data_IF_324880730915
#
_entry.id   IF_324880730915
#
_cell.length_a   1.000
_cell.length_b   1.000
_cell.length_c   1.000
_cell.angle_alpha   90.00
_cell.angle_beta   90.00
_cell.angle_gamma   90.00
#
_symmetry.space_group_name_H-M   'P 1'
#
loop_
_entity.id
_entity.type
_entity.pdbx_description
1 polymer ?
#
# COMPACT_ATOMS: atom_id res chain seq x y z
N UNK A 1 9.83 -16.89 4.00
CA UNK A 1 11.30 -16.52 3.16
C UNK A 1 11.63 -14.95 3.04
N UNK A 2 10.64 -14.12 2.95
CA UNK A 2 11.05 -12.64 3.40
C UNK A 2 11.74 -12.46 4.47
N UNK A 3 11.30 -12.95 5.95
CA UNK A 3 11.75 -12.89 7.18
C UNK A 3 13.25 -13.40 7.26
N UNK A 4 14.14 -14.12 6.95
CA UNK A 4 15.11 -14.60 6.49
C UNK A 4 16.14 -13.83 6.04
N UNK A 5 15.43 -13.46 4.53
CA UNK A 5 16.20 -12.47 3.98
C UNK A 5 16.76 -10.96 4.12
N UNK A 6 15.62 -10.27 5.10
CA UNK A 6 15.95 -9.35 6.08
C UNK A 6 17.13 -9.60 6.26
N UNK A 7 17.05 -10.50 7.56
CA UNK A 7 17.61 -10.38 8.51
C UNK A 7 18.95 -10.83 7.89
N UNK A 8 18.71 -11.89 6.93
CA UNK A 8 20.87 -12.00 5.69
C UNK A 8 21.32 -10.29 5.75
N UNK A 9 20.55 -9.64 5.03
CA UNK A 9 20.65 -8.40 4.73
C UNK A 9 21.09 -7.03 5.66
N UNK A 10 20.33 -7.37 6.86
CA UNK A 10 20.87 -6.65 8.20
C UNK A 10 22.10 -6.81 8.71
N UNK A 11 22.44 -8.39 8.83
CA UNK A 11 23.55 -9.11 9.65
C UNK A 11 24.60 -8.90 8.06
N UNK A 12 24.54 -8.51 6.92
CA UNK A 12 25.63 -8.32 5.90
C UNK A 12 25.76 -7.21 6.39
N UNK A 13 25.13 -5.94 6.82
CA UNK A 13 25.38 -5.06 6.71
C UNK A 13 26.03 -4.31 8.23
N UNK A 14 26.05 -5.53 9.13
CA UNK A 14 26.28 -5.07 10.69
C UNK A 14 25.39 -5.05 11.29
N UNK A 15 24.67 -4.89 11.20
CA UNK A 15 23.27 -4.95 11.81
C UNK A 15 22.99 -6.26 12.92
N UNK A 16 23.12 -5.86 14.49
CA UNK A 16 22.74 -6.62 15.42
C UNK A 16 21.20 -6.98 16.27
N UNK A 17 20.66 -5.76 15.56
CA UNK A 17 19.42 -5.34 16.63
C UNK A 17 18.41 -4.75 15.78
N UNK A 18 17.39 -5.19 15.83
CA UNK A 18 15.75 -4.59 15.10
C UNK A 18 15.10 -4.86 16.23
N UNK A 19 14.10 -3.33 15.85
CA UNK A 19 12.89 -3.13 16.51
C UNK A 19 11.94 -4.11 15.66
N UNK A 20 10.79 -4.74 16.27
CA UNK A 20 9.60 -5.22 16.22
C UNK A 20 8.99 -4.93 15.72
N UNK A 21 8.06 -4.48 14.21
CA UNK A 21 6.97 -3.58 13.97
C UNK A 21 5.81 -4.79 13.54
N UNK A 22 4.83 -5.00 14.40
CA UNK A 22 3.39 -5.49 13.97
C UNK A 22 2.49 -4.66 13.17
N UNK A 23 2.07 -5.56 12.54
CA UNK A 23 0.48 -5.09 11.47
C UNK A 23 -0.34 -4.34 12.27
N UNK A 24 -0.48 -4.73 14.20
CA UNK A 24 -1.49 -3.92 14.87
C UNK A 24 -2.90 -3.98 14.12
N UNK A 25 -3.22 -4.75 13.27
CA UNK A 25 -5.03 -5.13 12.37
C UNK A 25 -5.17 -6.03 13.41
N UNK A 26 -6.78 -6.22 13.14
CA UNK A 26 -7.26 -7.26 14.22
C UNK A 26 -6.86 -9.09 13.64
N UNK A 27 -6.28 -8.88 12.48
CA UNK A 27 -5.45 -10.41 12.52
C UNK A 27 -4.15 -10.88 13.01
N UNK A 28 -3.75 -9.63 13.65
CA UNK A 28 -2.42 -9.73 14.55
C UNK A 28 -2.77 -10.63 15.99
N UNK A 29 -2.01 -11.35 16.12
CA UNK A 29 -2.28 -12.48 17.59
C UNK A 29 -1.71 -11.56 18.50
N UNK A 30 -2.24 -11.36 19.67
CA UNK A 30 -1.82 -10.76 20.83
C UNK A 30 -0.27 -11.01 21.10
N UNK A 31 0.30 -12.21 21.44
CA UNK A 31 1.65 -12.25 21.69
C UNK A 31 2.77 -11.36 20.55
N UNK A 32 2.17 -10.98 19.27
CA UNK A 32 2.84 -10.31 18.43
C UNK A 32 2.37 -8.82 18.73
N UNK A 33 1.56 -8.65 18.90
CA UNK A 33 0.98 -7.12 19.19
C UNK A 33 2.29 -6.52 20.33
N UNK A 34 1.90 -7.38 21.42
CA UNK A 34 2.71 -7.19 22.71
C UNK A 34 4.11 -6.75 22.36
N UNK A 35 4.70 -7.49 21.19
CA UNK A 35 6.31 -7.08 20.95
C UNK A 35 6.69 -5.91 20.09
N UNK A 36 5.34 -5.43 19.54
CA UNK A 36 5.65 -3.95 18.79
C UNK A 36 6.26 -2.99 19.70
N UNK A 37 7.43 -2.45 19.03
CA UNK A 37 8.29 -1.42 19.78
C UNK A 37 9.28 -1.95 20.10
N UNK A 38 9.53 -3.54 20.65
CA UNK A 38 10.46 -3.61 21.59
C UNK A 38 11.47 -4.25 20.77
N UNK A 39 12.59 -3.73 21.31
CA UNK A 39 13.97 -4.45 20.34
C UNK A 39 14.54 -5.57 20.94
N UNK A 40 15.16 -6.21 19.80
CA UNK A 40 15.24 -8.29 19.69
C UNK A 40 16.51 -8.20 19.31
N UNK A 41 17.95 -8.31 19.85
CA UNK A 41 19.21 -9.04 19.03
C UNK A 41 18.58 -10.60 18.30
N UNK A 42 19.29 -10.59 17.14
CA UNK A 42 19.21 -11.25 15.68
C UNK A 42 19.83 -12.62 16.49
N UNK A 43 20.65 -13.01 17.22
CA UNK A 43 21.15 -13.73 18.50
C UNK A 43 20.41 -14.50 19.58
N UNK A 44 19.40 -13.62 20.04
CA UNK A 44 18.29 -13.92 20.74
C UNK A 44 16.61 -13.66 20.58
N UNK A 45 16.38 -14.20 19.65
CA UNK A 45 14.61 -14.05 19.33
C UNK A 45 14.16 -14.60 20.21
N UNK A 46 12.75 -14.43 20.17
CA UNK A 46 11.94 -14.38 21.01
C UNK A 46 11.79 -16.26 21.40
N UNK A 47 11.54 -16.93 22.18
CA UNK A 47 11.52 -18.21 21.89
C UNK A 47 10.24 -18.56 21.62
N UNK A 48 9.31 -18.10 21.87
CA UNK A 48 7.50 -18.25 21.49
C UNK A 48 7.42 -18.35 19.78
N UNK A 49 7.66 -17.47 19.22
CA UNK A 49 7.61 -16.58 18.36
C UNK A 49 8.79 -16.59 17.33
N UNK A 50 10.12 -16.72 17.22
CA UNK A 50 10.99 -16.43 16.87
C UNK A 50 11.15 -15.27 16.49
N UNK A 51 11.79 -14.53 14.94
CA UNK A 51 11.82 -13.32 14.72
C UNK A 51 10.36 -12.77 14.13
N UNK A 52 10.02 -11.60 13.89
CA UNK A 52 8.75 -11.30 12.61
C UNK A 52 8.83 -12.08 11.38
N UNK A 53 8.24 -12.87 10.89
CA UNK A 53 7.73 -13.21 9.88
C UNK A 53 8.09 -14.62 9.94
N UNK A 54 8.34 -15.76 11.25
CA UNK A 54 8.32 -16.67 11.17
C UNK A 54 7.91 -17.62 11.65
N UNK A 55 6.61 -16.94 12.60
CA UNK A 55 5.81 -17.69 12.62
C UNK A 55 4.65 -17.62 11.45
N UNK A 56 3.93 -18.66 11.25
CA UNK A 56 2.66 -18.84 10.50
C UNK A 56 2.06 -17.71 10.07
N UNK A 57 1.55 -17.34 8.81
CA UNK A 57 0.58 -16.32 8.84
C UNK A 57 1.02 -14.85 9.43
N UNK A 58 2.59 -14.98 10.06
CA UNK A 58 2.86 -14.03 10.32
C UNK A 58 3.12 -12.31 9.37
N UNK A 59 2.36 -11.32 9.56
CA UNK A 59 2.80 -10.09 9.10
C UNK A 59 3.64 -9.05 9.53
N UNK A 60 4.00 -9.56 10.38
CA UNK A 60 5.29 -8.46 11.70
C UNK A 60 6.46 -8.75 10.44
N UNK A 61 7.28 -7.26 11.02
CA UNK A 61 8.75 -7.23 9.91
C UNK A 61 9.78 -6.87 11.47
N UNK A 62 10.81 -6.56 10.58
CA UNK A 62 12.03 -6.36 11.76
C UNK A 62 12.41 -5.08 10.89
N UNK A 63 12.79 -4.20 11.89
CA UNK A 63 12.90 -2.81 11.48
C UNK A 63 14.77 -2.58 12.09
N UNK A 64 15.12 -2.45 11.24
CA UNK A 64 16.93 -2.35 11.41
C UNK A 64 16.84 -1.34 12.63
N UNK A 65 17.77 -2.02 13.47
CA UNK A 65 18.21 -0.82 15.12
C UNK A 65 19.96 -0.11 14.70
N UNK A 66 20.11 0.77 13.26
CA UNK A 66 21.20 1.09 13.55
C UNK A 66 22.16 1.77 14.79
N UNK A 67 23.57 1.68 14.83
CA UNK A 67 24.36 1.92 16.11
C UNK A 67 24.50 3.61 16.50
N UNK A 68 24.32 4.17 15.58
CA UNK A 68 24.04 5.94 15.56
C UNK A 68 22.81 6.54 16.47
N UNK A 69 21.37 5.47 16.37
CA UNK A 69 20.11 5.42 16.77
C UNK A 69 20.19 4.91 17.71
N UNK A 70 21.16 4.69 18.35
CA UNK A 70 20.67 3.92 20.33
C UNK A 70 20.21 4.84 21.21
N UNK A 71 20.17 6.24 20.75
CA UNK A 71 19.61 7.39 21.52
C UNK A 71 18.64 7.91 21.09
N UNK A 72 17.95 7.64 20.14
CA UNK A 72 17.17 8.16 19.55
C UNK A 72 15.74 7.12 19.56
N UNK A 73 15.87 6.00 20.20
CA UNK A 73 14.71 5.00 20.79
C UNK A 73 14.58 5.18 22.12
N UNK A 74 15.52 5.52 22.61
CA UNK A 74 15.37 5.75 24.25
C UNK A 74 14.64 7.47 24.46
N UNK A 75 15.18 8.02 23.66
CA UNK A 75 14.79 9.05 23.98
C UNK A 75 13.56 10.13 22.93
N UNK A 76 13.40 9.26 22.19
CA UNK A 76 11.72 8.89 21.56
C UNK A 76 10.60 9.22 22.55
N UNK A 77 10.10 10.63 23.45
CA UNK A 77 8.93 10.06 23.98
C UNK A 77 7.81 9.34 22.87
N UNK A 78 7.30 8.10 23.92
CA UNK A 78 6.31 7.07 23.05
C UNK A 78 5.69 7.76 21.99
N UNK A 79 5.82 7.17 21.16
CA UNK A 79 5.11 7.37 19.46
C UNK A 79 3.70 7.30 20.20
N UNK A 80 3.63 7.96 21.27
CA UNK A 80 2.13 8.43 21.90
C UNK A 80 1.25 8.64 20.67
N UNK A 81 -0.01 7.59 20.65
CA UNK A 81 -1.59 8.37 20.37
C UNK A 81 -1.01 9.64 19.85
N UNK A 82 -1.62 10.03 19.00
CA UNK A 82 -1.58 11.98 18.10
C UNK A 82 -0.03 11.73 17.06
N UNK A 83 -0.34 11.20 16.07
CA UNK A 83 -1.10 11.64 15.01
C UNK A 83 -1.14 10.57 13.98
N UNK A 84 -2.64 10.80 14.16
CA UNK A 84 -3.57 10.31 12.64
C UNK A 84 -2.93 11.17 11.71
N UNK A 85 -1.55 11.16 11.39
CA UNK A 85 -1.14 12.10 9.71
C UNK A 85 -2.15 11.02 8.99
N UNK A 86 -2.70 11.89 7.87
CA UNK A 86 -3.88 11.16 7.43
C UNK A 86 -3.08 10.95 6.12
N UNK A 87 -2.21 9.97 6.26
CA UNK A 87 -1.73 9.38 4.91
C UNK A 87 -1.88 10.03 3.58
N UNK A 88 -2.95 10.47 3.41
CA UNK A 88 -3.45 11.40 2.65
C UNK A 88 -4.29 12.41 3.22
N UNK A 89 -3.54 14.27 2.51
CA UNK A 89 -4.65 14.86 2.76
C UNK A 89 -5.90 14.90 2.08
N UNK A 90 -6.90 15.48 2.81
CA UNK A 90 -8.30 15.61 1.71
C UNK A 90 -7.74 15.93 0.90
N UNK A 91 -8.95 15.68 -0.31
CA UNK A 91 -8.85 16.73 -1.67
C UNK A 91 -9.00 17.83 -1.55
N UNK A 92 -8.66 18.78 -2.57
CA UNK A 92 -9.30 20.13 -2.08
C UNK A 92 -11.14 19.92 -2.57
N UNK A 93 -11.55 20.99 -2.12
CA UNK A 93 -13.16 21.27 -2.29
C UNK A 93 -13.27 21.19 -4.08
N UNK A 94 -12.14 22.09 -4.47
CA UNK A 94 -12.33 22.11 -6.03
C UNK A 94 -11.97 21.28 -6.50
N UNK A 95 -11.21 20.04 -6.36
CA UNK A 95 -11.33 18.94 -7.22
C UNK A 95 -12.49 18.23 -7.69
N UNK A 96 -12.18 18.14 -9.00
CA UNK A 96 -13.60 17.89 -9.80
C UNK A 96 -14.55 16.62 -9.23
N UNK A 97 -15.61 16.51 -9.24
CA UNK A 97 -16.40 14.97 -8.61
C UNK A 97 -16.02 13.93 -9.97
N UNK A 98 -16.39 12.88 -9.58
CA UNK A 98 -15.80 11.06 -10.75
C UNK A 98 -17.30 11.88 -11.64
N UNK A 99 -17.19 11.65 -12.97
CA UNK A 99 -18.07 11.83 -13.71
C UNK A 99 -18.12 10.05 -14.50
N UNK A 100 -18.95 9.56 -13.73
CA UNK A 100 -19.68 7.96 -14.39
C UNK A 100 -20.62 8.17 -15.98
N UNK A 101 -19.86 7.67 -16.51
CA UNK A 101 -20.65 7.57 -17.86
C UNK A 101 -21.21 6.61 -17.90
N UNK A 102 -20.97 5.33 -17.94
CA UNK A 102 -22.06 4.26 -18.25
C UNK A 102 -21.61 3.27 -16.76
N UNK A 103 -22.60 1.86 -16.58
CA UNK A 103 -22.30 1.17 -15.43
C UNK A 103 -20.75 0.39 -15.70
N UNK A 104 -20.74 -0.33 -14.65
CA UNK A 104 -19.68 -1.22 -14.96
C UNK A 104 -19.62 -2.21 -15.43
N UNK A 105 -19.24 -3.16 -16.30
CA UNK A 105 -19.45 -3.54 -17.72
C UNK A 105 -20.39 -3.73 -18.54
N UNK A 106 -20.90 -2.43 -18.83
CA UNK A 106 -21.65 -2.59 -20.33
C UNK A 106 -20.75 -2.49 -21.22
N UNK A 107 -19.45 -2.84 -21.32
CA UNK A 107 -18.41 -3.03 -22.49
C UNK A 107 -18.71 -4.67 -23.21
N UNK A 108 -18.53 -5.20 -21.40
CA UNK A 108 -18.50 -6.27 -22.14
C UNK A 108 -19.76 -7.28 -22.72
N UNK A 109 -20.54 -6.35 -23.10
CA UNK A 109 -21.89 -6.95 -23.61
C UNK A 109 -21.84 -6.67 -25.13
N UNK A 110 -20.38 -6.06 -25.66
CA UNK A 110 -20.70 -5.15 -26.86
C UNK A 110 -20.19 -6.36 -27.47
N UNK A 111 -20.42 -6.54 -28.88
CA UNK A 111 -20.18 -7.38 -29.73
C UNK A 111 -18.22 -7.38 -30.32
N UNK A 112 -17.92 -6.29 -30.08
CA UNK A 112 -16.78 -6.13 -30.36
C UNK A 112 -15.68 -5.87 -29.46
N UNK A 113 -16.35 -5.90 -27.81
CA UNK A 113 -15.57 -6.26 -26.81
C UNK A 113 -14.55 -7.33 -27.31
N UNK A 114 -14.68 -8.48 -27.15
CA UNK A 114 -14.02 -9.79 -26.93
C UNK A 114 -12.71 -9.51 -28.23
N UNK A 115 -12.82 -8.96 -29.80
CA UNK A 115 -11.97 -8.55 -30.65
C UNK A 115 -10.41 -7.53 -29.88
N UNK A 116 -11.43 -6.47 -29.73
CA UNK A 116 -10.62 -5.48 -28.95
C UNK A 116 -9.78 -5.70 -28.00
N UNK A 117 -10.58 -6.57 -27.22
CA UNK A 117 -9.71 -7.52 -25.75
C UNK A 117 -7.82 -8.03 -26.39
N UNK A 118 -8.23 -8.79 -27.75
CA UNK A 118 -7.16 -9.71 -28.30
C UNK A 118 -6.08 -8.83 -29.21
N UNK A 119 -6.55 -7.42 -29.03
CA UNK A 119 -5.44 -6.48 -29.52
C UNK A 119 -5.83 -5.75 -30.99
N UNK A 120 -6.85 -6.19 -31.02
CA UNK A 120 -7.70 -5.42 -32.13
C UNK A 120 -8.04 -3.90 -32.27
N UNK A 121 -6.97 -3.12 -32.98
CA UNK A 121 -6.92 -1.59 -32.76
C UNK A 121 -8.21 -1.03 -33.70
N UNK A 122 -8.67 -1.82 -34.11
CA UNK A 122 -10.03 -0.74 -34.99
C UNK A 122 -10.50 -1.03 -34.07
N UNK A 123 -11.56 -2.67 -33.95
CA UNK A 123 -12.55 -3.06 -32.98
C UNK A 123 -12.45 -2.07 -31.51
N UNK A 124 -11.34 -1.72 -30.90
CA UNK A 124 -11.01 -1.06 -30.15
C UNK A 124 -11.65 -0.01 -30.17
N UNK A 125 -11.07 0.93 -31.26
CA UNK A 125 -11.45 2.77 -31.36
C UNK A 125 -13.08 2.51 -31.67
N UNK A 126 -13.49 1.54 -32.18
CA UNK A 126 -15.36 1.60 -32.57
C UNK A 126 -15.43 1.52 -30.96
N UNK A 127 -15.27 -0.15 -30.58
CA UNK A 127 -16.13 0.02 -29.47
C UNK A 127 -15.57 1.19 -28.34
N UNK A 128 -14.85 1.79 -27.93
CA UNK A 128 -14.60 2.92 -27.44
C UNK A 128 -15.32 4.39 -28.05
N UNK A 129 -15.39 4.50 -29.36
CA UNK A 129 -16.94 5.52 -30.06
C UNK A 129 -18.03 5.22 -29.21
N UNK A 130 -18.42 3.89 -29.43
CA UNK A 130 -19.94 3.43 -29.26
C UNK A 130 -20.31 3.54 -28.06
N UNK A 131 -19.55 2.88 -27.20
CA UNK A 131 -19.73 3.10 -25.54
C UNK A 131 -19.88 4.49 -25.29
N UNK A 132 -18.83 5.49 -25.51
CA UNK A 132 -18.56 6.85 -25.00
C UNK A 132 -20.21 7.95 -25.30
N UNK A 133 -20.92 8.16 -24.16
CA UNK A 133 -21.55 9.45 -24.52
C UNK A 133 -21.39 10.64 -24.47
N UNK A 134 -22.04 10.95 -25.74
CA UNK A 134 -21.88 12.89 -25.76
C UNK A 134 -22.01 13.45 -24.61
N UNK A 135 -22.86 13.42 -23.57
CA UNK A 135 -22.73 13.73 -22.10
C UNK A 135 -21.94 13.81 -21.87
N UNK A 136 -20.84 12.54 -21.21
CA UNK A 136 -19.89 12.52 -20.51
C UNK A 136 -18.86 13.37 -21.29
N UNK A 137 -18.86 13.52 -22.68
CA UNK A 137 -17.61 14.23 -23.24
C UNK A 137 -17.61 15.37 -22.82
N UNK A 138 -18.96 15.96 -23.05
CA UNK A 138 -19.41 17.64 -22.64
C UNK A 138 -19.21 17.97 -20.89
N UNK A 139 -19.67 17.04 -20.14
CA UNK A 139 -19.09 16.87 -18.77
C UNK A 139 -17.66 16.93 -18.37
N UNK A 140 -16.96 16.20 -19.07
CA UNK A 140 -15.08 16.24 -19.32
C UNK A 140 -14.90 17.55 -19.96
N UNK A 141 -15.39 18.30 -20.79
CA UNK A 141 -14.84 19.71 -21.54
C UNK A 141 -14.99 20.63 -20.72
N UNK A 142 -16.27 20.63 -19.79
CA UNK A 142 -16.80 21.46 -18.81
C UNK A 142 -15.79 21.75 -17.70
N UNK A 143 -15.41 20.37 -17.10
CA UNK A 143 -14.38 20.04 -15.82
C UNK A 143 -12.85 20.83 -16.39
N UNK A 144 -12.35 20.23 -17.37
CA UNK A 144 -11.11 19.96 -18.11
C UNK A 144 -11.15 21.75 -18.81
N UNK A 145 -12.09 22.51 -19.10
CA UNK A 145 -12.01 23.59 -19.58
C UNK A 145 -11.22 23.73 -20.41
N UNK A 146 -10.66 25.49 -20.99
CA UNK A 146 -9.59 25.16 -22.06
C UNK A 146 -8.31 25.55 -21.45
N UNK A 147 -7.91 24.31 -20.62
CA UNK A 147 -7.03 23.92 -20.59
C UNK A 147 -6.13 23.39 -22.13
N UNK A 148 -5.70 23.96 -23.01
CA UNK A 148 -4.88 23.15 -23.71
C UNK A 148 -3.43 22.42 -23.46
N UNK A 149 -4.00 20.91 -23.63
CA UNK A 149 -2.86 20.29 -22.86
C UNK A 149 -1.10 20.37 -23.86
#
# INVERSE_FOLDING_TARGET
LNAALTQARHEEVGIKKYMWSASLDERVRESHAEKDGQIFEYSNPPADTGHPGHDFNCRCVQIPVLDNNEQIVKNSPIVSQQEKQQMRSEWSDDFPDTIIDRKLGDATSHPLYENAKKGSIEDAYQLAKDLVTDDAVNKLKQLVGNKNA
#
